data_IF_632109706493
#
_entry.id   IF_632109706493
#
_cell.length_a   1.000
_cell.length_b   1.000
_cell.length_c   1.000
_cell.angle_alpha   90.00
_cell.angle_beta   90.00
_cell.angle_gamma   90.00
#
_symmetry.space_group_name_H-M   'P 1'
#
loop_
_entity.id
_entity.type
_entity.pdbx_description
1 polymer ?
#
# COMPACT_ATOMS: atom_id res chain seq x y z
N UNK A 1 27.41 -24.20 -25.95
CA UNK A 1 27.12 -23.26 -25.18
C UNK A 1 27.28 -21.88 -26.11
N UNK A 2 26.05 -20.91 -26.04
CA UNK A 2 25.52 -19.78 -26.83
C UNK A 2 26.45 -18.53 -25.94
N UNK A 3 27.32 -18.41 -25.87
CA UNK A 3 28.51 -17.23 -25.34
C UNK A 3 28.34 -16.02 -26.20
N UNK A 4 27.02 -16.06 -26.23
CA UNK A 4 26.35 -14.88 -26.83
C UNK A 4 25.90 -13.57 -25.83
N UNK A 5 26.90 -12.05 -25.30
CA UNK A 5 26.04 -11.16 -24.22
C UNK A 5 24.67 -10.69 -24.92
N UNK A 6 24.02 -11.17 -24.50
CA UNK A 6 22.30 -10.71 -25.06
C UNK A 6 22.56 -8.95 -24.51
N UNK A 7 22.42 -8.42 -25.26
CA UNK A 7 22.70 -6.47 -24.96
C UNK A 7 21.01 -5.98 -24.63
N UNK A 8 21.03 -6.06 -23.34
CA UNK A 8 20.35 -5.13 -22.15
C UNK A 8 18.83 -4.18 -22.95
N UNK A 9 19.66 -3.55 -24.20
CA UNK A 9 18.70 -2.51 -24.75
C UNK A 9 17.79 -3.29 -25.75
N UNK A 10 18.20 -4.98 -26.25
CA UNK A 10 17.46 -5.49 -27.55
C UNK A 10 16.26 -6.04 -26.62
N UNK A 11 15.81 -6.31 -25.05
CA UNK A 11 14.51 -6.52 -24.59
C UNK A 11 13.66 -5.44 -24.75
N UNK A 12 12.54 -6.84 -25.26
CA UNK A 12 11.25 -5.87 -25.66
C UNK A 12 10.98 -5.46 -24.46
N UNK A 13 9.74 -4.43 -24.24
CA UNK A 13 8.59 -4.01 -23.14
C UNK A 13 8.42 -5.27 -22.17
N UNK A 14 7.98 -6.53 -23.05
CA UNK A 14 7.60 -7.30 -22.24
C UNK A 14 8.91 -9.05 -21.64
N UNK A 15 9.91 -8.69 -21.90
CA UNK A 15 10.95 -9.01 -21.64
C UNK A 15 11.48 -8.89 -20.92
N UNK A 16 11.46 -7.52 -20.31
CA UNK A 16 12.08 -6.65 -19.67
C UNK A 16 11.54 -6.47 -17.85
N UNK A 17 9.98 -7.24 -18.61
CA UNK A 17 9.23 -6.83 -17.30
C UNK A 17 9.21 -8.23 -17.14
N UNK A 18 9.35 -9.52 -17.97
CA UNK A 18 9.56 -10.99 -17.24
C UNK A 18 10.86 -10.96 -16.80
N UNK A 19 12.17 -10.33 -16.51
CA UNK A 19 13.53 -10.34 -16.23
C UNK A 19 13.57 -9.30 -14.99
N UNK A 20 12.62 -8.42 -14.86
CA UNK A 20 12.66 -7.94 -13.74
C UNK A 20 11.49 -8.62 -12.35
N UNK A 21 10.99 -9.21 -13.00
CA UNK A 21 10.00 -10.41 -12.19
C UNK A 21 10.99 -11.11 -11.57
N UNK A 22 11.41 -12.36 -12.53
CA UNK A 22 12.40 -13.11 -12.40
C UNK A 22 13.46 -13.32 -11.33
N UNK A 23 14.01 -11.35 -11.41
CA UNK A 23 15.25 -11.49 -10.79
C UNK A 23 14.56 -10.83 -9.21
N UNK A 24 13.62 -10.42 -9.16
CA UNK A 24 12.70 -9.83 -7.84
C UNK A 24 11.95 -11.73 -6.72
N UNK A 25 11.62 -12.42 -7.89
CA UNK A 25 10.93 -13.63 -7.44
C UNK A 25 12.51 -14.14 -6.41
N UNK A 26 13.83 -14.34 -7.72
CA UNK A 26 14.56 -15.03 -7.09
C UNK A 26 15.28 -14.33 -6.01
N UNK A 27 15.30 -12.74 -5.87
CA UNK A 27 15.77 -12.09 -4.64
C UNK A 27 15.00 -12.68 -3.31
N UNK A 28 13.62 -12.28 -3.45
CA UNK A 28 12.30 -12.67 -2.49
C UNK A 28 12.62 -14.43 -2.22
N UNK A 29 12.79 -15.04 -2.85
CA UNK A 29 12.88 -16.78 -2.15
C UNK A 29 14.67 -17.08 -1.59
N UNK A 30 15.55 -16.38 -2.49
CA UNK A 30 16.83 -16.19 -1.60
C UNK A 30 16.99 -15.56 -0.66
N UNK A 31 16.09 -15.02 -0.22
CA UNK A 31 16.11 -13.78 0.69
C UNK A 31 15.49 -14.25 1.77
N UNK A 32 15.68 -14.84 3.32
CA UNK A 32 14.45 -14.37 4.42
C UNK A 32 14.21 -13.07 4.35
N UNK A 33 13.69 -12.38 3.42
CA UNK A 33 13.47 -10.88 3.53
C UNK A 33 11.73 -10.87 3.76
N UNK A 34 10.79 -10.33 4.89
CA UNK A 34 9.60 -9.77 4.31
C UNK A 34 9.63 -8.50 3.35
N UNK A 35 9.29 -8.86 2.54
CA UNK A 35 9.05 -7.72 1.65
C UNK A 35 7.52 -7.07 1.80
N UNK A 36 7.94 -5.55 2.16
CA UNK A 36 6.64 -4.65 2.77
C UNK A 36 5.74 -4.61 1.69
N UNK A 37 4.66 -4.46 1.66
CA UNK A 37 3.87 -4.21 0.62
C UNK A 37 2.99 -2.88 1.18
N UNK A 38 3.17 -1.85 -0.50
CA UNK A 38 2.09 -0.87 -0.51
C UNK A 38 1.22 -0.84 -1.83
N UNK A 39 -0.15 -0.38 -0.97
CA UNK A 39 -1.23 -0.22 -1.49
C UNK A 39 -1.80 1.00 -1.56
N UNK A 40 -1.39 1.64 -2.92
CA UNK A 40 -2.48 2.84 -3.30
C UNK A 40 -3.34 2.40 -3.71
N UNK A 41 -4.41 3.56 -3.46
CA UNK A 41 -5.91 3.52 -3.32
C UNK A 41 -6.04 2.05 -3.18
N UNK A 42 -6.37 1.80 -1.97
CA UNK A 42 -6.66 0.07 -1.14
C UNK A 42 -8.11 0.11 -2.10
N UNK A 43 -9.34 0.86 -1.64
CA UNK A 43 -10.42 0.62 -2.00
C UNK A 43 -11.19 0.80 -2.84
N UNK A 44 -10.39 1.45 -3.62
CA UNK A 44 -10.69 2.14 -5.31
C UNK A 44 -11.26 0.67 -6.15
N UNK A 45 -12.50 0.95 -6.18
CA UNK A 45 -13.57 -0.31 -7.03
C UNK A 45 -14.18 -1.00 -6.93
N UNK A 46 -13.81 -1.43 -5.18
CA UNK A 46 -14.76 -2.74 -4.65
C UNK A 46 -15.95 -2.05 -4.17
N UNK A 47 -17.16 -2.83 -4.17
CA UNK A 47 -18.03 -2.60 -3.67
C UNK A 47 -17.94 -2.91 -2.09
N UNK A 48 -19.18 -2.80 -0.97
CA UNK A 48 -18.97 -3.10 -0.24
C UNK A 48 -18.56 -4.51 0.87
N UNK A 49 -19.03 -5.40 0.44
CA UNK A 49 -19.34 -6.96 0.43
C UNK A 49 -17.46 -6.92 0.35
N UNK A 50 -17.25 -6.61 -1.47
CA UNK A 50 -15.68 -7.13 -1.42
C UNK A 50 -14.62 -6.33 -0.49
N UNK A 51 -14.98 -5.00 -0.32
CA UNK A 51 -14.46 -4.24 0.67
C UNK A 51 -13.76 -4.62 1.82
N UNK A 52 -15.26 -5.13 2.52
CA UNK A 52 -15.05 -5.86 3.99
C UNK A 52 -13.94 -7.39 3.87
N UNK A 53 -14.05 -8.17 2.74
CA UNK A 53 -13.80 -9.73 2.57
C UNK A 53 -12.27 -8.95 2.29
N UNK A 54 -12.07 -8.08 1.92
CA UNK A 54 -10.38 -7.37 1.26
C UNK A 54 -9.28 -7.06 2.87
N UNK A 55 -10.78 -6.18 3.42
CA UNK A 55 -9.77 -5.70 4.45
C UNK A 55 -9.70 -6.85 5.86
N UNK A 56 -10.20 -7.78 5.58
CA UNK A 56 -10.32 -8.90 6.78
C UNK A 56 -9.41 -10.19 6.11
N UNK A 57 -9.36 -10.53 4.95
CA UNK A 57 -8.67 -11.79 4.30
C UNK A 57 -7.71 -11.26 3.59
N UNK A 58 -7.64 -10.08 2.79
CA UNK A 58 -6.50 -10.14 1.90
C UNK A 58 -5.06 -9.01 2.58
N UNK A 59 -5.48 -8.18 3.02
CA UNK A 59 -4.75 -7.23 4.03
C UNK A 59 -3.67 -8.04 4.99
N UNK A 60 -4.40 -8.17 5.94
CA UNK A 60 -3.89 -9.13 7.12
C UNK A 60 -2.71 -10.25 6.69
N UNK A 61 -3.11 -10.64 5.41
CA UNK A 61 -2.82 -12.21 5.04
C UNK A 61 -1.52 -12.04 3.72
N UNK A 62 -1.70 -10.80 3.18
CA UNK A 62 -0.76 -10.70 1.79
C UNK A 62 0.68 -10.08 1.99
N UNK A 63 1.21 -9.93 3.31
CA UNK A 63 2.65 -9.86 3.63
C UNK A 63 2.41 -9.58 5.45
N UNK A 64 3.51 -9.55 6.05
CA UNK A 64 4.02 -9.18 7.22
C UNK A 64 4.09 -7.72 7.54
N UNK A 65 4.24 -7.01 6.54
CA UNK A 65 3.66 -5.44 6.77
C UNK A 65 3.12 -5.10 5.38
N UNK A 66 2.32 -3.84 5.96
CA UNK A 66 1.32 -3.57 4.59
C UNK A 66 1.11 -2.34 5.08
N UNK A 67 1.10 -1.47 3.76
CA UNK A 67 1.16 0.23 4.00
C UNK A 67 0.11 0.35 3.23
N UNK A 68 -0.65 1.29 3.79
CA UNK A 68 -2.39 1.41 3.12
C UNK A 68 -1.99 3.27 2.62
N UNK A 69 -2.13 3.62 1.48
CA UNK A 69 -2.86 4.82 0.85
C UNK A 69 -4.07 5.29 0.62
N UNK A 70 -5.18 5.16 1.87
CA UNK A 70 -6.37 5.37 1.67
C UNK A 70 -6.82 7.41 1.36
N UNK A 71 -7.53 7.27 0.78
CA UNK A 71 -8.51 8.81 0.50
C UNK A 71 -9.69 8.42 1.73
N UNK A 72 -9.16 9.45 2.74
CA UNK A 72 -10.30 8.93 4.00
C UNK A 72 -11.61 9.39 3.21
N UNK A 73 -12.91 9.17 3.79
CA UNK A 73 -13.78 9.19 3.44
C UNK A 73 -14.82 9.03 1.47
N UNK A 74 -13.53 9.14 0.68
CA UNK A 74 -13.46 8.44 -0.67
C UNK A 74 -13.37 7.33 -0.58
N UNK A 75 -12.67 6.74 -0.26
CA UNK A 75 -11.62 4.99 -0.32
C UNK A 75 -12.27 4.29 0.88
N UNK A 76 -12.06 4.92 1.96
CA UNK A 76 -11.65 4.66 3.50
C UNK A 76 -12.86 5.11 3.89
N UNK A 77 -14.16 4.19 4.33
CA UNK A 77 -15.14 5.07 4.78
C UNK A 77 -14.96 4.52 6.50
N UNK A 78 -15.50 5.23 7.55
CA UNK A 78 -15.18 4.93 9.18
C UNK A 78 -15.59 3.71 9.36
N UNK A 79 -16.39 2.99 8.74
CA UNK A 79 -16.77 1.56 8.84
C UNK A 79 -15.46 0.56 8.68
N UNK A 80 -15.19 1.14 7.23
CA UNK A 80 -14.27 -0.04 6.89
C UNK A 80 -12.57 0.47 7.40
N UNK A 81 -12.52 1.55 7.84
CA UNK A 81 -11.53 2.02 9.30
C UNK A 81 -11.48 1.13 10.51
N UNK A 82 -12.72 0.87 11.09
CA UNK A 82 -13.14 0.28 12.29
C UNK A 82 -12.68 -1.30 12.12
N UNK A 83 -13.04 -1.93 10.91
CA UNK A 83 -12.89 -3.35 10.46
C UNK A 83 -11.38 -3.68 10.23
N UNK A 84 -10.61 -2.55 10.17
CA UNK A 84 -9.10 -2.47 9.59
C UNK A 84 -8.54 -2.11 11.01
N UNK A 85 -8.76 -1.25 11.95
CA UNK A 85 -8.32 -0.82 13.18
C UNK A 85 -7.47 -1.92 14.12
N UNK A 86 -8.18 -3.10 14.65
CA UNK A 86 -7.09 -4.11 15.08
C UNK A 86 -6.19 -4.78 14.30
N UNK A 87 -5.81 -4.18 13.48
CA UNK A 87 -4.41 -4.65 12.62
C UNK A 87 -4.05 -3.70 12.51
N UNK A 88 -3.66 -2.69 12.72
CA UNK A 88 -3.38 -1.39 12.46
C UNK A 88 -2.09 -0.69 13.66
N UNK A 89 -0.81 -1.29 12.86
CA UNK A 89 0.38 -0.96 13.67
C UNK A 89 0.54 0.67 14.27
N UNK A 90 0.77 1.02 13.01
CA UNK A 90 0.86 2.54 12.55
C UNK A 90 0.02 3.59 12.07
N UNK A 91 -0.60 4.82 12.32
CA UNK A 91 -1.50 5.96 11.68
C UNK A 91 -0.83 6.78 11.69
N UNK A 92 -0.57 7.45 10.30
CA UNK A 92 -0.38 8.60 9.97
C UNK A 92 -1.38 9.40 8.49
N UNK A 93 -1.18 10.59 9.27
CA UNK A 93 -2.16 11.79 8.19
C UNK A 93 -0.74 12.69 7.59
N UNK A 94 -1.11 13.19 5.97
CA UNK A 94 0.13 13.73 5.21
C UNK A 94 -1.00 15.33 5.45
N UNK A 95 -0.56 15.99 5.93
CA UNK A 95 -1.45 17.19 6.16
C UNK A 95 -0.62 18.66 5.46
N UNK A 96 -1.30 18.72 3.88
CA UNK A 96 -0.80 20.08 3.51
C UNK A 96 -1.20 21.07 4.06
N UNK A 97 0.26 21.77 4.46
CA UNK A 97 0.00 23.01 5.01
C UNK A 97 0.36 24.58 4.36
N UNK A 98 0.38 24.19 3.15
CA UNK A 98 1.07 25.35 2.21
C UNK A 98 1.47 24.59 0.86
N UNK A 99 1.25 25.78 -0.21
CA UNK A 99 1.65 24.66 -1.87
C UNK A 99 2.50 24.19 -1.96
N UNK A 100 3.50 24.41 -1.00
CA UNK A 100 4.51 23.41 -1.58
C UNK A 100 4.98 22.57 -0.28
N UNK A 101 4.64 22.66 0.97
CA UNK A 101 4.55 21.64 2.20
C UNK A 101 3.96 21.18 2.71
N UNK A 102 4.27 20.05 2.83
CA UNK A 102 3.33 19.09 3.61
C UNK A 102 4.15 18.39 4.94
N UNK A 103 3.43 18.01 5.36
CA UNK A 103 4.31 16.62 7.08
C UNK A 103 3.56 15.83 7.27
N UNK A 104 4.37 15.01 7.59
CA UNK A 104 3.35 13.66 8.44
C UNK A 104 3.13 14.13 10.28
N UNK A 105 1.89 13.80 10.43
CA UNK A 105 1.05 13.32 11.14
C UNK A 105 0.97 12.62 11.80
N UNK A 106 1.94 11.85 13.26
CA UNK A 106 1.64 10.66 13.85
C UNK A 106 0.22 10.68 14.79
N UNK A 107 -0.68 9.16 14.09
CA UNK A 107 -2.05 9.79 15.16
C UNK A 107 -2.01 7.96 16.05
N UNK A 108 -2.72 7.77 17.06
CA UNK A 108 -2.74 6.36 17.14
C UNK A 108 -4.17 5.99 16.38
N UNK A 109 -4.23 4.98 16.36
CA UNK A 109 -5.23 4.53 15.13
C UNK A 109 -6.53 4.45 15.89
N UNK A 110 -6.97 4.60 16.80
CA UNK A 110 -8.64 4.97 17.69
C UNK A 110 -8.47 6.52 16.91
N UNK A 111 -7.55 7.41 17.31
CA UNK A 111 -7.79 9.00 16.48
C UNK A 111 -7.74 9.54 15.19
N UNK A 112 -7.00 8.78 14.45
CA UNK A 112 -6.79 8.91 12.81
C UNK A 112 -8.36 9.64 12.73
N UNK A 113 -9.33 8.98 12.32
CA UNK A 113 -10.41 9.87 11.59
C UNK A 113 -10.69 10.93 12.33
N UNK A 114 -10.67 11.29 13.46
CA UNK A 114 -11.20 12.16 14.30
C UNK A 114 -9.84 13.28 14.06
N UNK A 115 -8.66 12.90 14.44
CA UNK A 115 -7.54 14.04 13.93
C UNK A 115 -7.81 14.43 12.43
N UNK A 116 -7.87 13.43 11.73
CA UNK A 116 -8.54 14.03 10.28
C UNK A 116 -9.57 15.14 9.95
N UNK A 117 -10.86 14.33 10.96
CA UNK A 117 -11.96 15.68 10.28
C UNK A 117 -11.35 16.92 11.19
N UNK A 118 -11.01 16.75 12.57
CA UNK A 118 -10.54 18.17 13.10
C UNK A 118 -9.32 18.76 12.64
N UNK A 119 -8.41 18.22 11.73
CA UNK A 119 -7.93 19.18 10.71
C UNK A 119 -8.25 19.83 9.39
N UNK A 120 -9.21 18.95 8.96
CA UNK A 120 -9.93 19.47 7.94
C UNK A 120 -11.26 19.56 8.32
N UNK A 121 -12.12 19.73 9.15
CA UNK A 121 -13.28 20.52 9.47
C UNK A 121 -13.21 22.06 8.89
N UNK A 122 -14.03 21.96 7.94
CA UNK A 122 -14.55 23.56 7.27
C UNK A 122 -15.62 24.19 9.06
#
# INVERSE_FOLDING_TARGET
>A
ARDEKIDKGSLSMGERQMYASALLKALVDESDIEFPVFIDSPMQKFDKDHAENVIKEFYPNVSKQVVLFPLIHKELTEREYDLLKPKISKAYLIHNFSMDASKFIESAPESLIKTYNELYAD
#
